data_IF_666587675927
#
_entry.id   IF_666587675927
#
_cell.length_a   1.000
_cell.length_b   1.000
_cell.length_c   1.000
_cell.angle_alpha   90.00
_cell.angle_beta   90.00
_cell.angle_gamma   90.00
#
_symmetry.space_group_name_H-M   'P 1'
#
loop_
_entity.id
_entity.type
_entity.pdbx_description
1 polymer ?
#
# COMPACT_ATOMS: atom_id res chain seq x y z
N UNK A 1 -17.25 13.13 18.18
CA UNK A 1 -16.33 13.24 16.77
C UNK A 1 -16.96 12.23 16.05
N UNK A 2 -17.90 11.43 14.73
CA UNK A 2 -18.04 10.65 14.46
C UNK A 2 -17.20 9.82 13.46
N UNK A 3 -17.12 8.52 12.91
CA UNK A 3 -15.99 7.98 12.33
C UNK A 3 -15.79 8.59 10.58
N UNK A 4 -17.45 8.76 10.34
CA UNK A 4 -18.07 9.68 9.11
C UNK A 4 -17.03 11.09 8.74
N UNK A 5 -17.55 12.07 10.09
CA UNK A 5 -16.88 13.01 10.32
C UNK A 5 -15.22 13.04 10.30
N UNK A 6 -15.07 11.94 10.81
CA UNK A 6 -13.69 11.78 10.72
C UNK A 6 -12.59 11.37 9.46
N UNK A 7 -13.35 10.87 8.53
CA UNK A 7 -13.19 10.37 7.15
C UNK A 7 -13.50 11.70 6.17
N UNK A 8 -14.76 12.70 6.49
CA UNK A 8 -14.69 13.57 5.64
C UNK A 8 -13.87 14.72 5.69
N UNK A 9 -13.24 15.06 6.72
CA UNK A 9 -12.79 15.90 6.87
C UNK A 9 -10.67 15.77 6.89
N UNK A 10 -10.67 14.33 7.03
CA UNK A 10 -9.21 13.88 6.69
C UNK A 10 -8.68 13.45 5.79
N UNK A 11 -9.84 12.85 4.70
CA UNK A 11 -9.46 12.47 3.86
C UNK A 11 -8.98 13.34 2.42
N UNK A 12 -9.94 15.34 2.77
CA UNK A 12 -9.50 16.37 1.74
C UNK A 12 -8.30 16.82 1.86
N UNK A 13 -7.97 16.78 3.76
CA UNK A 13 -6.44 16.62 4.37
C UNK A 13 -5.05 16.38 3.83
N UNK A 14 -5.68 14.55 3.56
CA UNK A 14 -5.00 13.70 2.92
C UNK A 14 -4.55 14.17 1.43
N UNK A 15 -5.52 14.63 0.94
CA UNK A 15 -4.96 14.76 -0.68
C UNK A 15 -4.55 15.90 -0.83
N UNK A 16 -5.02 17.16 0.27
CA UNK A 16 -3.97 18.06 0.23
C UNK A 16 -2.64 18.19 0.90
N UNK A 17 -2.04 17.38 1.08
CA UNK A 17 -0.95 17.17 1.91
C UNK A 17 -0.41 16.24 0.70
N UNK A 18 -1.17 15.41 0.23
CA UNK A 18 -0.22 14.57 -1.08
C UNK A 18 -0.16 15.89 -2.12
N UNK A 19 -0.82 16.42 -2.83
CA UNK A 19 -0.38 17.28 -3.36
C UNK A 19 0.29 18.09 -3.40
N UNK A 20 0.59 18.90 -2.41
CA UNK A 20 1.78 19.93 -1.94
C UNK A 20 2.96 19.27 -2.37
N UNK A 21 3.35 17.98 -2.25
CA UNK A 21 4.30 17.38 -3.12
C UNK A 21 4.48 18.07 -4.76
N UNK A 22 3.68 17.57 -5.35
CA UNK A 22 3.51 18.91 -6.91
C UNK A 22 3.83 20.02 -7.18
N UNK A 23 3.02 20.91 -6.08
CA UNK A 23 3.26 22.37 -5.71
C UNK A 23 4.72 22.87 -5.48
N UNK A 24 5.32 22.51 -4.99
CA UNK A 24 6.39 22.86 -4.41
C UNK A 24 7.65 22.62 -5.60
N UNK A 25 8.53 23.22 -5.58
CA UNK A 25 9.84 23.00 -6.40
C UNK A 25 10.23 21.58 -6.21
N UNK A 26 10.84 21.64 -7.58
CA UNK A 26 11.21 19.89 -7.51
C UNK A 26 12.44 19.46 -6.27
N UNK A 27 13.00 20.43 -6.10
CA UNK A 27 14.24 20.37 -4.78
C UNK A 27 13.57 20.09 -3.19
N UNK A 28 12.26 20.90 -3.03
CA UNK A 28 11.68 20.84 -2.41
C UNK A 28 10.63 19.87 -2.25
N UNK A 29 9.68 19.83 -3.60
CA UNK A 29 8.73 18.18 -3.53
C UNK A 29 9.58 17.23 -2.96
N UNK A 30 11.18 17.15 -3.91
CA UNK A 30 11.78 15.72 -3.67
C UNK A 30 12.10 15.52 -1.77
N UNK A 31 12.79 16.53 -1.23
CA UNK A 31 12.91 16.53 -0.18
C UNK A 31 11.89 16.33 0.72
N UNK A 32 10.47 17.19 0.31
CA UNK A 32 8.99 16.48 1.33
C UNK A 32 9.03 15.07 1.32
N UNK A 33 8.73 14.27 -0.12
CA UNK A 33 8.55 13.17 -0.34
C UNK A 33 9.49 12.31 0.42
N UNK A 34 10.67 12.38 0.58
CA UNK A 34 11.29 11.44 1.05
C UNK A 34 11.99 11.59 2.35
N UNK A 35 10.89 12.41 3.00
CA UNK A 35 10.57 12.29 4.65
C UNK A 35 9.16 11.78 5.00
N UNK A 36 8.13 12.63 4.08
CA UNK A 36 6.89 12.16 4.23
C UNK A 36 6.46 10.52 4.44
N UNK A 37 6.80 10.33 2.96
CA UNK A 37 6.74 8.57 2.67
C UNK A 37 7.52 7.91 3.76
N UNK A 38 8.53 7.66 3.89
CA UNK A 38 8.96 6.85 5.00
C UNK A 38 8.47 7.30 6.60
N UNK A 39 7.88 8.43 6.89
CA UNK A 39 7.49 8.63 8.03
C UNK A 39 6.14 8.48 7.62
N UNK A 40 5.04 8.60 6.80
CA UNK A 40 4.09 7.97 6.78
C UNK A 40 4.03 6.48 7.05
N UNK A 41 4.68 5.43 6.51
CA UNK A 41 5.01 4.12 6.51
C UNK A 41 5.50 3.72 8.22
N UNK A 42 6.30 4.25 8.36
CA UNK A 42 6.55 4.41 10.11
C UNK A 42 5.40 4.58 11.39
N UNK A 43 4.77 5.42 10.92
CA UNK A 43 3.66 5.75 11.82
C UNK A 43 2.97 4.38 11.27
N UNK A 44 1.95 4.37 10.10
CA UNK A 44 1.19 3.01 9.93
C UNK A 44 1.77 2.11 10.86
N UNK A 45 2.94 1.80 10.75
CA UNK A 45 3.90 0.48 11.79
C UNK A 45 3.42 0.32 12.96
N UNK A 46 3.66 1.81 13.66
CA UNK A 46 3.18 2.00 15.02
C UNK A 46 1.81 1.80 15.29
N UNK A 47 0.79 2.58 14.40
CA UNK A 47 -0.56 2.60 14.61
C UNK A 47 -0.86 1.11 14.18
N UNK A 48 -0.48 0.23 13.45
CA UNK A 48 -1.00 -1.25 12.99
C UNK A 48 -0.26 -2.06 14.11
N UNK A 49 0.61 -1.98 14.92
CA UNK A 49 0.71 -2.63 15.93
C UNK A 49 -0.01 -2.43 16.95
N UNK A 50 -0.19 -1.28 16.94
CA UNK A 50 -1.23 -0.56 18.91
C UNK A 50 -2.11 -1.34 17.95
N UNK A 51 -3.33 -1.31 17.27
CA UNK A 51 -4.52 -2.10 16.53
C UNK A 51 -4.25 -2.99 16.96
N UNK A 52 -3.11 -4.09 16.63
CA UNK A 52 -3.25 -5.45 17.09
C UNK A 52 -3.28 -5.70 18.46
N UNK A 53 -2.48 -4.90 19.07
CA UNK A 53 -3.02 -5.43 20.68
C UNK A 53 -4.20 -5.37 21.01
N UNK A 54 -5.15 -4.29 20.31
CA UNK A 54 -6.64 -4.09 20.56
C UNK A 54 -7.49 -5.83 20.31
N UNK A 55 -6.64 -6.87 19.03
CA UNK A 55 -7.68 -7.80 18.83
C UNK A 55 -7.21 -8.81 19.24
N UNK A 56 -8.31 -9.92 18.92
CA UNK A 56 -7.17 -11.22 19.48
C UNK A 56 -7.28 -12.08 18.15
N UNK A 57 -6.48 -13.36 18.00
CA UNK A 57 -6.74 -14.53 16.79
C UNK A 57 -6.33 -13.89 15.20
N UNK A 58 -7.35 -13.99 14.13
CA UNK A 58 -6.83 -13.57 12.77
C UNK A 58 -6.52 -12.28 13.09
N UNK A 59 -7.40 -11.14 13.30
CA UNK A 59 -7.22 -10.03 12.99
C UNK A 59 -6.38 -9.74 13.78
N UNK A 60 -5.78 -9.80 15.17
CA UNK A 60 -4.27 -9.73 15.35
C UNK A 60 -2.76 -10.09 14.54
N UNK A 61 -2.67 -11.32 13.85
CA UNK A 61 -2.02 -11.65 13.24
C UNK A 61 -2.36 -10.58 11.77
N UNK A 62 -3.61 -10.18 11.33
CA UNK A 62 -3.40 -9.49 10.12
C UNK A 62 -2.89 -8.38 10.12
N UNK A 63 -2.98 -7.45 11.36
CA UNK A 63 -1.99 -6.20 11.76
C UNK A 63 -1.11 -6.64 12.24
N UNK A 64 -0.39 -7.65 12.94
CA UNK A 64 1.03 -7.67 13.14
C UNK A 64 1.59 -7.46 12.01
N UNK A 65 0.82 -8.78 10.85
CA UNK A 65 1.65 -9.08 9.24
C UNK A 65 2.26 -7.49 8.90
N UNK A 66 0.45 -6.88 9.09
CA UNK A 66 0.77 -5.22 8.38
C UNK A 66 1.35 -4.24 9.17
N UNK A 67 1.85 -4.60 10.05
CA UNK A 67 2.90 -3.33 11.26
C UNK A 67 4.46 -4.02 10.55
N UNK A 68 4.28 -5.30 10.46
CA UNK A 68 6.06 -6.17 9.75
C UNK A 68 6.19 -5.15 8.45
N UNK A 69 4.66 -5.40 7.23
CA UNK A 69 5.42 -5.04 6.39
C UNK A 69 5.50 -3.17 6.35
N UNK A 70 4.60 -2.70 6.57
CA UNK A 70 4.69 -1.16 6.91
C UNK A 70 6.29 -0.62 7.36
N UNK A 71 7.07 -1.31 8.77
CA UNK A 71 8.33 -1.27 9.05
C UNK A 71 9.12 -1.73 8.43
N UNK A 72 9.20 -2.68 7.64
CA UNK A 72 10.47 -2.48 6.83
C UNK A 72 10.25 -2.12 5.85
N UNK A 73 9.63 -2.04 4.83
CA UNK A 73 8.64 -0.76 3.65
C UNK A 73 9.26 0.16 3.83
N UNK A 74 8.99 0.70 5.41
CA UNK A 74 9.69 2.20 5.75
C UNK A 74 11.05 2.69 5.60
N UNK A 75 11.59 1.20 6.05
CA UNK A 75 13.38 1.70 6.44
C UNK A 75 13.96 1.37 4.89
N UNK A 76 13.30 0.76 4.01
CA UNK A 76 13.80 0.47 2.60
C UNK A 76 13.70 1.69 1.76
N UNK A 77 13.02 3.38 2.63
CA UNK A 77 12.31 3.96 1.69
C UNK A 77 13.59 5.56 2.83
N UNK A 78 14.55 4.98 3.28
CA UNK A 78 15.14 5.85 4.39
C UNK A 78 16.59 5.52 3.58
N UNK A 79 16.92 6.73 2.67
CA UNK A 79 18.08 7.08 1.46
C UNK A 79 19.34 6.70 2.60
N UNK A 80 19.24 7.07 3.51
CA UNK A 80 20.55 7.15 4.58
C UNK A 80 21.14 5.51 5.15
N UNK A 81 20.35 4.74 5.16
CA UNK A 81 19.64 3.15 5.80
C UNK A 81 20.33 2.34 4.29
N UNK A 82 19.90 3.13 3.55
CA UNK A 82 19.89 2.19 2.48
C UNK A 82 21.31 2.52 1.57
N UNK A 83 21.74 3.58 1.60
CA UNK A 83 23.63 3.53 1.69
C UNK A 83 23.90 3.10 3.00
N UNK A 84 24.38 2.99 3.69
CA UNK A 84 24.65 2.39 4.76
C UNK A 84 24.67 0.46 4.51
N UNK A 85 23.70 0.35 3.70
CA UNK A 85 23.57 -1.33 3.55
C UNK A 85 23.97 -1.54 2.21
N UNK A 86 24.00 -0.72 1.61
CA UNK A 86 25.06 -0.81 0.10
C UNK A 86 26.12 -1.09 0.29
N UNK A 87 26.89 -0.08 1.18
CA UNK A 87 28.14 -0.08 1.54
C UNK A 87 28.87 -1.42 2.58
N UNK A 88 27.55 -1.83 3.76
CA UNK A 88 28.22 -3.03 4.29
C UNK A 88 27.36 -4.42 3.51
N UNK A 89 27.24 -4.64 2.47
CA UNK A 89 27.04 -5.56 1.98
C UNK A 89 27.70 -6.01 0.36
N UNK A 90 28.33 -4.42 -0.45
CA UNK A 90 28.93 -4.76 -1.50
C UNK A 90 28.29 -5.21 -2.74
N UNK A 91 28.95 -6.16 -3.48
CA UNK A 91 28.23 -7.07 -4.55
C UNK A 91 26.92 -8.02 -3.90
N UNK A 92 26.64 -7.70 -2.63
CA UNK A 92 25.70 -9.12 -2.29
C UNK A 92 24.09 -7.97 -1.83
N UNK A 93 24.57 -6.79 -1.70
CA UNK A 93 23.12 -5.66 -1.99
C UNK A 93 22.42 -5.97 -2.51
N UNK A 94 21.95 -6.33 -3.74
CA UNK A 94 21.15 -6.87 -4.95
C UNK A 94 20.36 -8.07 -4.51
N UNK A 95 20.93 -8.89 -3.54
CA UNK A 95 20.48 -9.96 -3.09
C UNK A 95 19.66 -10.38 -1.98
N UNK A 96 20.16 -9.28 -1.28
CA UNK A 96 19.65 -8.57 0.29
C UNK A 96 18.44 -8.11 0.05
N UNK A 97 18.36 -6.68 -1.24
CA UNK A 97 17.53 -6.12 -1.52
C UNK A 97 16.10 -7.44 -2.26
N UNK A 98 16.18 -8.65 -2.92
CA UNK A 98 15.71 -9.11 -3.55
C UNK A 98 15.22 -9.95 -2.03
N UNK A 99 15.77 -10.43 -1.70
CA UNK A 99 15.20 -11.35 -0.34
C UNK A 99 14.29 -10.30 0.49
N UNK A 100 14.92 -9.15 1.08
CA UNK A 100 13.92 -8.05 1.48
C UNK A 100 12.44 -8.14 1.13
N UNK A 101 12.37 -7.65 -0.27
CA UNK A 101 11.19 -7.58 -1.10
C UNK A 101 10.24 -8.47 -0.67
N UNK A 102 10.82 -9.82 -0.70
CA UNK A 102 10.40 -11.01 -1.26
C UNK A 102 9.48 -10.97 -0.03
N UNK A 103 10.35 -10.45 1.83
CA UNK A 103 10.06 -10.97 3.33
C UNK A 103 8.74 -9.90 2.93
N UNK A 104 8.90 -8.83 2.40
CA UNK A 104 8.35 -7.86 2.49
C UNK A 104 6.62 -7.70 1.78
N UNK A 105 6.78 -8.40 0.92
CA UNK A 105 5.12 -9.05 0.05
C UNK A 105 5.13 -10.16 1.13
N UNK A 106 5.59 -10.85 1.21
CA UNK A 106 4.74 -12.44 1.76
C UNK A 106 4.43 -11.82 3.32
N UNK A 107 4.45 -11.01 3.82
CA UNK A 107 4.18 -10.16 5.24
C UNK A 107 2.13 -9.57 4.81
N UNK A 108 2.39 -8.87 3.75
CA UNK A 108 1.52 -7.97 2.88
C UNK A 108 0.30 -9.16 2.22
N UNK A 109 0.86 -10.28 1.90
CA UNK A 109 -0.27 -11.43 1.45
C UNK A 109 -0.68 -11.93 2.91
N UNK A 110 0.42 -12.41 3.77
CA UNK A 110 -0.28 -13.51 4.76
C UNK A 110 -1.31 -12.08 5.73
N UNK A 111 -0.59 -11.01 5.55
CA UNK A 111 -2.20 -9.80 6.24
C UNK A 111 -3.06 -9.71 5.78
N UNK A 112 -3.31 -10.12 3.96
CA UNK A 112 -4.26 -10.09 3.58
C UNK A 112 -5.36 -11.50 3.47
N UNK A 113 -4.33 -12.38 3.70
CA UNK A 113 -4.84 -13.98 4.14
C UNK A 113 -5.76 -14.09 5.22
N UNK A 114 -4.97 -13.53 6.17
CA UNK A 114 -6.01 -13.39 7.88
C UNK A 114 -7.09 -12.40 8.00
N UNK A 115 -7.19 -11.34 6.74
CA UNK A 115 -8.10 -10.90 6.72
C UNK A 115 -9.54 -11.09 5.64
N UNK A 116 -8.89 -11.97 4.83
CA UNK A 116 -9.61 -12.76 4.36
C UNK A 116 -10.66 -13.95 5.40
N UNK A 117 -9.59 -14.80 5.97
CA UNK A 117 -10.22 -15.40 6.79
C UNK A 117 -11.19 -15.01 8.09
N UNK A 118 -10.77 -13.62 8.19
CA UNK A 118 -12.50 -13.01 8.80
C UNK A 118 -13.81 -12.71 8.18
N UNK A 119 -13.40 -12.48 7.06
CA UNK A 119 -14.36 -11.75 5.85
C UNK A 119 -14.92 -13.60 5.46
N UNK A 120 -15.99 -13.25 5.76
CA UNK A 120 -17.38 -14.65 5.10
C UNK A 120 -17.27 -14.32 3.37
N UNK A 121 -16.22 -14.23 2.62
CA UNK A 121 -16.45 -14.17 1.44
C UNK A 121 -18.00 -14.47 1.03
N UNK A 122 -18.09 -15.59 1.29
CA UNK A 122 -19.65 -16.50 1.09
C UNK A 122 -20.96 -15.91 0.63
N UNK A 123 -20.90 -14.86 1.34
CA UNK A 123 -21.64 -13.62 0.70
C UNK A 123 -21.97 -12.41 0.11
N UNK A 124 -20.97 -12.26 -1.01
CA UNK A 124 -21.09 -11.60 -2.12
C UNK A 124 -21.93 -11.17 -3.18
N UNK A 125 -22.58 -10.26 -2.54
CA UNK A 125 -24.27 -10.26 -3.92
C UNK A 125 -23.45 -10.00 -5.45
N UNK A 126 -24.09 -10.21 -5.98
CA UNK A 126 -23.86 -10.07 -7.43
C UNK A 126 -23.29 -9.11 -8.46
N UNK A 127 -23.41 -7.53 -7.49
CA UNK A 127 -22.78 -6.48 -7.98
C UNK A 127 -21.54 -6.29 -7.22
N UNK A 128 -21.35 -7.52 -6.00
CA UNK A 128 -19.93 -7.40 -5.70
C UNK A 128 -18.93 -8.42 -6.65
N UNK A 129 -19.78 -9.54 -6.98
CA UNK A 129 -19.43 -10.64 -7.83
C UNK A 129 -18.96 -9.78 -8.96
N UNK A 130 -19.50 -9.09 -9.72
CA UNK A 130 -19.00 -8.25 -10.75
C UNK A 130 -17.88 -7.55 -11.04
N UNK A 131 -17.70 -6.71 -9.50
CA UNK A 131 -16.79 -5.98 -9.26
C UNK A 131 -15.72 -6.67 -9.30
N UNK A 132 -15.80 -7.88 -8.27
CA UNK A 132 -14.39 -8.57 -8.02
C UNK A 132 -13.98 -9.11 -9.70
N UNK A 133 -15.16 -9.53 -10.03
CA UNK A 133 -14.37 -10.02 -11.54
C UNK A 133 -13.52 -8.85 -12.38
N UNK A 134 -14.31 -7.70 -12.49
CA UNK A 134 -14.06 -6.51 -13.24
C UNK A 134 -12.11 -5.82 -12.42
N UNK A 135 -12.30 -5.91 -10.97
CA UNK A 135 -11.17 -5.83 -10.72
C UNK A 135 -9.85 -6.81 -11.02
N UNK A 136 -10.26 -8.32 -10.87
CA UNK A 136 -9.65 -9.38 -12.00
C UNK A 136 -9.37 -9.24 -13.13
N UNK A 137 -10.12 -8.56 -14.05
CA UNK A 137 -9.96 -8.23 -15.14
C UNK A 137 -8.48 -7.11 -15.83
N UNK A 138 -9.07 -5.77 -14.78
CA UNK A 138 -8.11 -4.97 -14.72
C UNK A 138 -6.84 -5.29 -14.51
N UNK A 139 -6.85 -6.26 -13.08
CA UNK A 139 -5.26 -7.03 -12.55
C UNK A 139 -4.88 -7.69 -13.89
N UNK A 140 -4.93 -8.55 -14.21
CA UNK A 140 -5.36 -9.52 -15.73
C UNK A 140 -4.40 -8.63 -16.95
N UNK A 141 -5.13 -7.55 -17.50
CA UNK A 141 -4.75 -6.26 -18.35
C UNK A 141 -3.40 -5.58 -18.17
N UNK A 142 -3.25 -5.24 -16.51
CA UNK A 142 -2.09 -5.02 -16.32
C UNK A 142 -0.90 -5.54 -16.85
N UNK A 143 -0.96 -7.06 -16.29
CA UNK A 143 -0.37 -8.09 -16.02
C UNK A 143 0.09 -8.45 -17.25
N UNK A 144 -1.29 -8.39 -18.44
CA UNK A 144 -0.60 -8.72 -20.07
C UNK A 144 -0.23 -7.52 -20.65
N UNK A 145 -0.92 -6.09 -20.06
CA UNK A 145 -0.06 -5.13 -21.29
C UNK A 145 1.37 -4.85 -21.03
N UNK A 146 2.35 -5.42 -20.01
CA UNK A 146 3.70 -5.20 -19.88
C UNK A 146 4.19 -6.65 -20.07
N UNK A 147 3.38 -7.95 -21.09
CA UNK A 147 4.22 -8.77 -21.49
C UNK A 147 4.40 -8.40 -22.60
N UNK A 148 4.28 -7.65 -23.52
CA UNK A 148 5.11 -7.23 -24.54
C UNK A 148 6.61 -6.90 -24.35
N UNK A 149 6.58 -6.15 -23.38
CA UNK A 149 7.58 -5.59 -23.03
C UNK A 149 8.69 -6.73 -22.92
N UNK A 150 7.99 -7.88 -21.56
CA UNK A 150 8.93 -9.18 -21.76
C UNK A 150 8.90 -10.02 -23.31
N UNK A 151 8.33 -10.02 -24.17
CA UNK A 151 8.68 -10.81 -25.25
C UNK A 151 9.45 -9.88 -26.11
N UNK A 152 9.48 -8.92 -26.34
CA UNK A 152 11.35 -8.53 -26.82
C UNK A 152 12.13 -8.37 -25.92
N UNK A 153 12.22 -8.58 -24.37
CA UNK A 153 13.22 -8.61 -23.84
C UNK A 153 13.80 -10.61 -23.65
N UNK A 154 12.59 -11.35 -24.23
CA UNK A 154 12.42 -12.99 -24.47
C UNK A 154 12.94 -13.03 -25.76
N UNK A 155 13.65 -12.41 -26.45
CA UNK A 155 14.30 -12.48 -27.42
C UNK A 155 15.77 -13.04 -27.37
N UNK A 156 15.37 -14.68 -27.60
CA UNK A 156 16.46 -15.73 -27.07
C UNK A 156 17.97 -15.24 -27.07
N UNK A 157 18.21 -14.04 -26.92
CA UNK A 157 19.74 -14.25 -26.75
C UNK A 157 20.43 -13.06 -26.13
N UNK A 158 19.83 -12.37 -24.97
CA UNK A 158 19.97 -11.76 -23.69
C UNK A 158 19.84 -12.12 -22.61
N UNK A 159 20.78 -12.79 -22.22
CA UNK A 159 20.49 -12.82 -20.71
C UNK A 159 20.02 -12.38 -19.31
N UNK A 160 19.03 -13.18 -18.91
CA UNK A 160 18.09 -12.69 -17.87
C UNK A 160 18.65 -11.32 -17.10
N UNK A 161 18.50 -9.69 -17.43
CA UNK A 161 18.60 -8.95 -16.34
C UNK A 161 17.56 -9.59 -15.20
N UNK A 162 18.31 -9.81 -14.26
CA UNK A 162 17.69 -10.33 -13.04
C UNK A 162 16.83 -9.42 -12.25
N UNK A 163 16.32 -7.52 -12.55
CA UNK A 163 16.22 -6.64 -12.43
C UNK A 163 14.43 -7.08 -13.13
N UNK A 164 14.84 -7.30 -14.57
CA UNK A 164 13.47 -7.31 -15.13
C UNK A 164 12.64 -8.75 -14.89
N UNK A 165 12.97 -9.75 -14.27
CA UNK A 165 12.25 -11.11 -13.63
C UNK A 165 11.69 -10.29 -11.95
N UNK A 166 12.38 -9.42 -11.58
CA UNK A 166 11.86 -8.51 -10.27
C UNK A 166 11.01 -7.91 -10.19
N UNK A 167 11.23 -7.14 -11.15
CA UNK A 167 9.79 -6.00 -11.43
C UNK A 167 8.91 -6.64 -12.12
N UNK A 168 8.56 -7.87 -12.82
CA UNK A 168 7.38 -8.71 -12.59
C UNK A 168 6.57 -9.52 -11.63
N UNK A 169 8.18 -9.32 -11.03
CA UNK A 169 7.20 -10.75 -9.38
C UNK A 169 6.60 -9.72 -8.93
N UNK A 170 6.98 -8.38 -8.21
CA UNK A 170 6.44 -7.30 -7.93
C UNK A 170 4.97 -7.03 -8.87
N UNK A 171 5.22 -6.70 -10.08
CA UNK A 171 4.16 -6.52 -10.39
C UNK A 171 3.08 -7.36 -10.20
N UNK A 172 2.95 -8.86 -10.41
CA UNK A 172 2.37 -9.81 -10.55
C UNK A 172 2.13 -10.61 -8.44
N UNK A 173 2.85 -9.44 -7.62
CA UNK A 173 2.23 -9.58 -6.02
C UNK A 173 1.41 -8.39 -5.73
N UNK A 174 1.66 -7.30 -6.67
CA UNK A 174 0.93 -6.10 -6.37
C UNK A 174 -0.69 -6.30 -6.82
N UNK A 175 -0.81 -7.03 -8.13
CA UNK A 175 -2.34 -7.17 -8.71
C UNK A 175 -2.69 -8.49 -7.88
N UNK A 176 -1.96 -9.55 -7.34
CA UNK A 176 -3.00 -10.22 -6.36
C UNK A 176 -3.25 -10.26 -5.40
N UNK A 177 -2.16 -8.99 -4.68
CA UNK A 177 -2.86 -8.15 -3.19
C UNK A 177 -4.11 -7.78 -3.69
N UNK A 178 -4.09 -7.10 -4.68
CA UNK A 178 -5.16 -5.85 -5.32
C UNK A 178 -6.11 -6.93 -5.28
N UNK A 179 -6.36 -7.82 -6.21
CA UNK A 179 -7.38 -9.03 -6.41
C UNK A 179 -8.05 -9.85 -4.88
N UNK A 180 -7.01 -9.92 -4.23
CA UNK A 180 -7.43 -10.32 -2.61
C UNK A 180 -8.30 -9.90 -2.28
N UNK A 181 -8.34 -8.09 -1.80
CA UNK A 181 -8.03 -6.77 -1.27
C UNK A 181 -9.81 -6.32 -1.68
N UNK A 182 -9.99 -6.51 -3.06
CA UNK A 182 -11.50 -5.67 -3.65
C UNK A 182 -12.45 -6.32 -3.44
N UNK A 183 -12.66 -8.07 -2.95
CA UNK A 183 -13.35 -8.73 -1.99
C UNK A 183 -14.01 -8.08 -0.69
N UNK A 184 -12.93 -7.84 -0.16
CA UNK A 184 -12.86 -7.47 0.91
C UNK A 184 -13.34 -6.46 1.60
N UNK A 185 -12.97 -5.15 0.26
CA UNK A 185 -13.69 -3.62 0.63
C UNK A 185 -14.86 -3.86 0.13
N UNK A 186 -15.01 -4.40 -1.04
CA UNK A 186 -16.47 -4.76 -1.04
C UNK A 186 -17.49 -4.96 -0.09
N UNK A 187 -16.96 -6.30 0.38
CA UNK A 187 -17.90 -6.84 1.56
C UNK A 187 -18.07 -6.48 2.75
N UNK A 188 -17.24 -5.20 2.92
CA UNK A 188 -17.06 -3.82 4.38
C UNK A 188 -17.76 -3.22 3.44
N UNK A 189 -18.00 -2.67 2.30
CA UNK A 189 -19.01 -1.46 2.20
C UNK A 189 -20.45 -2.04 2.10
N UNK A 190 -20.68 -3.30 1.92
CA UNK A 190 -22.04 -3.94 2.04
C UNK A 190 -22.59 -3.96 3.47
N UNK A 191 -21.58 -4.79 3.89
CA UNK A 191 -21.59 -5.26 5.93
C UNK A 191 -21.82 -4.01 6.59
N UNK A 192 -21.10 -2.71 6.21
CA UNK A 192 -20.56 -1.66 6.97
C UNK A 192 -22.72 -0.86 6.95
N UNK A 193 -23.58 -1.23 6.20
CA UNK A 193 -24.80 -0.77 6.58
C UNK A 193 -25.71 -1.49 8.17
N UNK A 194 -25.02 -2.63 8.67
CA UNK A 194 -25.31 -3.81 9.65
C UNK A 194 -24.15 -3.11 10.66
N UNK A 195 -23.53 -2.78 10.49
CA UNK A 195 -22.30 -2.39 11.49
C UNK A 195 -21.27 -1.54 10.85
N UNK A 196 -21.66 -0.80 11.33
CA UNK A 196 -21.49 0.74 10.31
C UNK A 196 -19.62 1.12 10.93
N UNK A 197 -19.43 1.60 11.87
CA UNK A 197 -17.91 2.17 12.02
C UNK A 197 -17.15 1.56 12.14
N UNK A 198 -16.77 -0.08 12.74
CA UNK A 198 -15.46 -0.73 12.24
C UNK A 198 -14.98 -1.54 10.49
N UNK A 199 -16.45 -1.54 10.37
CA UNK A 199 -15.95 -1.70 8.71
C UNK A 199 -15.62 -0.44 8.01
N UNK A 200 -16.05 0.41 7.87
CA UNK A 200 -15.50 1.42 7.49
C UNK A 200 -14.12 2.21 7.60
N UNK A 201 -13.75 2.01 8.71
CA UNK A 201 -12.12 2.54 9.00
C UNK A 201 -11.48 1.00 8.31
N UNK A 202 -11.93 0.21 8.00
CA UNK A 202 -10.91 -1.32 8.00
C UNK A 202 -11.01 -0.96 5.79
N UNK A 203 -12.43 -0.32 5.98
CA UNK A 203 -12.11 -0.39 4.13
C UNK A 203 -11.59 0.63 3.48
N UNK A 204 -11.05 1.74 4.47
CA UNK A 204 -10.43 3.07 4.45
C UNK A 204 -8.39 2.14 3.93
N UNK A 205 -8.34 1.65 4.88
CA UNK A 205 -7.38 1.09 5.33
C UNK A 205 -7.16 0.16 3.81
N UNK A 206 -8.23 -0.74 3.54
CA UNK A 206 -7.90 -1.58 2.05
C UNK A 206 -8.01 -1.18 1.35
N UNK A 207 -8.34 0.29 1.08
CA UNK A 207 -8.65 1.49 -0.28
C UNK A 207 -7.22 2.13 -0.09
N UNK A 208 -6.82 2.10 0.71
CA UNK A 208 -5.36 3.03 0.75
C UNK A 208 -4.35 1.69 0.46
N UNK A 209 -4.35 0.76 0.73
CA UNK A 209 -2.90 -0.23 0.10
C UNK A 209 -3.41 -0.46 -1.03
N UNK A 210 -4.87 -0.67 -1.92
CA UNK A 210 -4.76 -0.48 -3.12
C UNK A 210 -4.32 0.27 -4.09
N UNK A 211 -4.78 1.41 -3.06
CA UNK A 211 -4.53 2.72 -4.23
C UNK A 211 -2.87 2.96 -4.02
N UNK A 212 -2.03 2.60 -3.06
CA UNK A 212 -0.74 2.50 -3.12
C UNK A 212 -0.03 1.85 -4.05
N UNK A 213 -0.90 0.56 -4.30
CA UNK A 213 -0.36 -0.40 -5.20
C UNK A 213 -0.58 0.11 -6.94
N UNK A 214 -1.99 0.07 -6.86
CA UNK A 214 -2.09 0.17 -8.35
C UNK A 214 -2.34 2.00 -8.95
N UNK A 215 -2.63 2.69 -8.41
CA UNK A 215 -2.42 4.26 -8.53
C UNK A 215 -1.53 4.01 -10.10
N UNK A 216 -0.35 4.15 -9.69
CA UNK A 216 0.99 3.83 -10.18
C UNK A 216 1.06 2.92 -11.33
N UNK A 217 0.10 1.62 -11.74
CA UNK A 217 0.38 1.47 -12.64
C UNK A 217 -1.42 1.90 -13.72
N UNK A 218 -1.92 2.33 -13.23
CA UNK A 218 -2.94 3.23 -13.97
C UNK A 218 -2.58 4.57 -14.65
N UNK A 219 -1.68 4.99 -13.94
CA UNK A 219 -1.26 6.16 -14.11
C UNK A 219 0.23 5.62 -15.19
N UNK A 220 0.90 4.71 -15.17
CA UNK A 220 1.83 4.31 -16.47
C UNK A 220 0.67 4.13 -17.65
N UNK A 221 -0.35 3.50 -17.75
CA UNK A 221 -1.58 3.04 -18.39
C UNK A 221 -2.12 4.24 -19.29
N UNK A 222 -2.07 5.20 -18.66
CA UNK A 222 -2.74 6.63 -19.37
C UNK A 222 -2.05 7.43 -19.65
N UNK A 223 -0.71 7.37 -19.16
CA UNK A 223 0.70 8.31 -19.75
C UNK A 223 1.32 7.45 -20.57
N UNK A 224 1.14 6.55 -21.20
CA UNK A 224 2.03 5.69 -21.94
C UNK A 224 3.29 5.31 -21.62
N UNK A 225 4.08 6.10 -20.34
CA UNK A 225 5.23 6.51 -20.20
C UNK A 225 5.95 4.99 -18.85
N UNK A 226 6.53 4.33 -19.15
CA UNK A 226 7.09 3.25 -18.43
C UNK A 226 7.40 3.78 -17.00
N UNK A 227 7.12 2.91 -16.04
CA UNK A 227 7.70 3.47 -14.57
C UNK A 227 9.43 3.53 -14.92
N UNK A 228 9.76 2.64 -15.31
CA UNK A 228 11.13 1.92 -15.48
C UNK A 228 11.70 3.41 -16.41
N UNK A 229 11.32 4.14 -16.93
CA UNK A 229 11.71 5.69 -17.66
C UNK A 229 11.54 7.29 -16.69
N UNK A 230 10.35 6.67 -15.75
CA UNK A 230 9.93 7.34 -14.26
C UNK A 230 11.07 7.18 -13.08
N UNK A 231 11.34 6.11 -13.40
CA UNK A 231 12.46 5.43 -12.49
C UNK A 231 14.39 5.49 -12.62
N UNK A 232 13.94 5.28 -13.88
CA UNK A 232 15.63 5.54 -14.64
C UNK A 232 16.46 6.62 -14.34
N UNK A 233 16.45 7.47 -13.89
CA UNK A 233 17.45 8.02 -12.94
C UNK A 233 18.23 7.12 -12.10
N UNK A 234 18.97 5.65 -12.55
CA UNK A 234 19.78 5.47 -11.93
C UNK A 234 19.26 5.27 -10.36
N UNK A 235 19.39 3.85 -9.78
CA UNK A 235 18.90 3.09 -8.84
C UNK A 235 20.16 3.92 -7.11
N UNK A 236 20.97 4.51 -7.39
CA UNK A 236 21.74 5.35 -6.27
C UNK A 236 21.91 6.50 -6.93
N UNK A 237 22.26 7.58 -7.98
CA UNK A 237 22.67 8.70 -8.28
C UNK A 237 21.78 9.56 -8.92
N UNK A 238 20.06 9.38 -9.76
CA UNK A 238 19.33 10.57 -10.10
C UNK A 238 17.85 10.29 -9.90
N UNK A 239 17.58 10.09 -8.31
CA UNK A 239 16.54 10.05 -7.79
C UNK A 239 16.16 12.01 -7.85
N UNK A 240 17.59 12.49 -8.05
CA UNK A 240 17.22 14.19 -7.75
C UNK A 240 16.20 14.97 -8.80
N UNK A 241 16.38 14.01 -9.89
CA UNK A 241 15.41 15.02 -11.10
C UNK A 241 14.00 13.97 -11.19
N UNK A 242 13.59 13.17 -10.28
CA UNK A 242 12.01 12.84 -9.99
C UNK A 242 11.38 12.58 -8.77
N UNK A 243 11.94 13.26 -8.00
CA UNK A 243 11.45 13.39 -6.52
C UNK A 243 10.77 14.78 -6.42
N UNK A 244 9.55 14.50 -5.85
CA UNK A 244 8.59 15.93 -6.11
C UNK A 244 7.57 15.36 -7.74
N UNK A 245 7.37 14.16 -7.86
CA UNK A 245 6.55 13.70 -9.04
C UNK A 245 5.08 13.25 -8.65
N UNK A 246 4.18 13.20 -9.57
CA UNK A 246 2.98 12.68 -9.68
C UNK A 246 2.94 11.38 -9.07
N UNK A 247 4.04 10.15 -8.89
CA UNK A 247 4.00 9.01 -8.73
C UNK A 247 3.62 9.36 -6.56
N UNK A 248 5.29 10.28 -6.32
CA UNK A 248 5.24 10.20 -4.64
C UNK A 248 3.61 10.90 -4.62
N UNK A 249 3.36 11.69 -4.82
CA UNK A 249 1.37 12.04 -4.63
C UNK A 249 0.82 10.85 -4.08
N UNK A 250 0.97 10.05 -5.21
CA UNK A 250 0.20 8.62 -4.99
C UNK A 250 0.32 7.89 -4.15
N UNK A 251 1.91 8.06 -3.63
CA UNK A 251 2.30 6.97 -2.64
C UNK A 251 1.80 7.77 -1.24
N UNK A 252 2.48 8.84 -1.28
CA UNK A 252 1.93 9.80 -0.23
C UNK A 252 0.23 9.92 0.06
N UNK A 253 -0.23 9.71 -0.92
CA UNK A 253 -1.97 9.82 -0.55
C UNK A 253 -2.24 8.18 0.00
N UNK A 254 -1.91 7.03 -0.73
CA UNK A 254 -2.25 5.89 -0.29
C UNK A 254 -1.81 5.39 0.76
N UNK A 255 -0.52 5.62 1.60
CA UNK A 255 0.15 5.96 2.80
C UNK A 255 -0.58 6.31 4.15
N UNK A 256 -0.94 7.82 3.85
CA UNK A 256 -1.60 8.76 4.52
C UNK A 256 -2.81 8.07 4.78
N UNK A 257 -3.69 7.98 3.60
CA UNK A 257 -5.12 6.98 4.09
C UNK A 257 -5.05 6.13 4.81
N UNK A 258 -3.74 5.28 4.73
CA UNK A 258 -3.98 3.78 5.61
C UNK A 258 -4.05 4.59 7.24
N UNK A 259 -3.24 5.73 7.35
CA UNK A 259 -2.48 5.97 8.83
C UNK A 259 -3.62 6.26 8.89
N UNK A 260 -4.66 7.45 8.28
CA UNK A 260 -6.02 7.78 8.97
C UNK A 260 -7.40 6.77 9.14
N UNK A 261 -7.48 5.37 8.48
CA UNK A 261 -7.79 4.71 8.43
C UNK A 261 -7.54 3.86 9.57
N UNK A 262 -6.23 3.56 10.51
CA UNK A 262 -5.78 3.07 11.07
C UNK A 262 -6.31 4.03 12.38
N UNK A 263 -5.88 5.08 12.61
CA UNK A 263 -5.87 6.18 13.24
C UNK A 263 -7.91 6.36 13.90
N UNK A 264 -8.35 6.08 13.18
CA UNK A 264 -9.66 6.42 13.01
C UNK A 264 -10.44 5.01 14.24
N UNK A 265 -9.86 3.78 13.29
CA UNK A 265 -10.15 2.93 14.17
C UNK A 265 -9.52 2.53 15.53
N UNK A 266 -8.77 3.46 15.93
CA UNK A 266 -8.11 2.89 17.11
C UNK A 266 -8.94 4.04 17.57
N UNK A 267 -9.09 5.18 17.79
CA UNK A 267 -10.06 6.25 18.17
C UNK A 267 -11.25 5.87 18.23
N UNK A 268 -11.75 4.82 17.23
CA UNK A 268 -13.46 4.27 17.43
C UNK A 268 -13.27 3.30 18.88
N UNK A 269 -12.42 2.19 18.74
CA UNK A 269 -12.09 1.50 20.21
C UNK A 269 -12.15 2.01 21.09
N UNK A 270 -11.46 2.82 21.63
CA UNK A 270 -11.51 3.80 22.49
C UNK A 270 -12.18 4.54 23.19
N UNK A 271 -13.09 4.96 22.09
CA UNK A 271 -14.66 5.73 22.38
C UNK A 271 -15.64 4.68 22.97
N UNK A 272 -15.75 3.40 22.22
CA UNK A 272 -16.86 2.21 22.82
C UNK A 272 -16.33 1.91 24.24
N UNK A 273 -15.19 2.20 24.28
CA UNK A 273 -15.07 1.36 25.65
C UNK A 273 -15.46 2.41 26.69
N UNK A 274 -15.06 3.64 26.49
CA UNK A 274 -15.34 4.82 27.66
C UNK A 274 -17.14 4.65 27.76
N UNK A 275 -17.66 4.45 26.68
CA UNK A 275 -19.11 4.67 26.66
C UNK A 275 -19.58 2.92 27.55
N UNK A 276 -19.04 2.37 27.29
CA UNK A 276 -19.54 0.94 28.05
C UNK A 276 -19.34 1.46 29.60
N UNK A 277 -17.81 2.01 29.60
CA UNK A 277 -17.66 1.90 31.62
C UNK A 277 -18.41 3.23 31.53
N UNK A 278 -19.06 4.25 30.84
CA UNK A 278 -19.96 5.24 32.02
C UNK A 278 -21.04 4.49 31.70
N UNK A 279 -21.52 3.82 31.60
CA UNK A 279 -23.15 3.12 31.29
C UNK A 279 -22.98 2.02 32.42
N UNK A 280 -21.97 2.01 32.94
CA UNK A 280 -21.38 0.54 34.19
C UNK A 280 -21.50 1.50 35.55
N UNK A 281 -21.27 2.70 35.69
CA UNK A 281 -21.01 3.57 36.62
C UNK A 281 -23.03 4.34 36.81
#
# INVERSE_FOLDING_TARGET
MTTKQGLTIAVPVVLVVAVVAQALPSSEGATYSKVLEPGALLANALLALWVSLMYRGALRSAFLFLSGFFLLYGLVNIDSLVEQAAEALDGSFLRALLAYQIVTYALLLIACAYILKVVSVKRLTRRGRLITRGGGLLALGIVLFFLPVFSDFLGFDALPNEFAVLNLLVRIFDVTVMVLLIPVVWLYIQNARAKYQESATFTVVAVGIIASLVLVYVAELLTWEPIAEIADGSFVVNRENHAGTYLDTLYIFGYLLIGVGLFLHRKHQEWSFKKVESLLK
#
